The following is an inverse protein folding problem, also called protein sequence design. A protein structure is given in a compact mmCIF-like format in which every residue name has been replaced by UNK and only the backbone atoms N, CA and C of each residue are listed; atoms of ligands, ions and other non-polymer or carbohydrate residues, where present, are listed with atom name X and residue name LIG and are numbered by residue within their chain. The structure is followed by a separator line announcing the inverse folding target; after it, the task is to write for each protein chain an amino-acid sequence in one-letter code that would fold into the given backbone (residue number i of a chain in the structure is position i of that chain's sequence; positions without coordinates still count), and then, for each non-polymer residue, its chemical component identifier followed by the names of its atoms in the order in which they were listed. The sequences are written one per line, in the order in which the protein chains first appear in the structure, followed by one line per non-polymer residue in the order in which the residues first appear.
data_IF_246622380552
#
_entry.id   IF_246622380552
#
_cell.length_a   1.000
_cell.length_b   1.000
_cell.length_c   1.000
_cell.angle_alpha   90.00
_cell.angle_beta   90.00
_cell.angle_gamma   90.00
#
_symmetry.space_group_name_H-M   'P 1'
#
loop_
_entity.id
_entity.type
_entity.pdbx_description
1 polymer ?
#
# COMPACT_ATOMS: atom_id res chain seq x y z
N UNK A 1 -16.30 -13.32 -1.24
CA UNK A 1 -15.83 -11.85 -1.94
C UNK A 1 -14.32 -12.26 -1.50
N UNK A 2 -13.12 -11.41 -1.67
CA UNK A 2 -11.83 -11.92 -0.88
C UNK A 2 -11.58 -10.72 -0.14
N UNK A 3 -11.53 -11.02 1.12
CA UNK A 3 -11.24 -10.06 1.94
C UNK A 3 -9.85 -9.30 1.84
N UNK A 4 -9.63 -8.44 2.17
CA UNK A 4 -7.82 -7.66 2.50
C UNK A 4 -8.13 -6.94 3.98
N UNK A 5 -6.71 -7.27 4.71
CA UNK A 5 -6.36 -7.04 5.61
C UNK A 5 -4.87 -5.80 5.95
N UNK A 6 -4.70 -5.19 6.33
CA UNK A 6 -3.47 -4.14 6.32
C UNK A 6 -3.40 -3.91 8.06
N UNK A 7 -2.37 -4.70 7.75
CA UNK A 7 -1.41 -3.80 9.37
C UNK A 7 -0.10 -2.88 9.40
N UNK A 8 0.33 -2.08 10.18
CA UNK A 8 -0.81 -1.50 11.64
C UNK A 8 -2.23 -0.65 10.65
N UNK A 9 -3.02 -0.67 11.40
CA UNK A 9 -3.74 0.39 10.67
C UNK A 9 -3.88 1.67 10.87
N UNK A 10 -2.73 2.45 11.30
CA UNK A 10 -1.79 3.74 11.49
C UNK A 10 -0.31 3.67 12.32
N UNK A 11 0.09 4.72 11.75
CA UNK A 11 1.06 4.75 12.32
C UNK A 11 2.00 6.34 12.62
N UNK A 12 2.65 6.11 13.60
CA UNK A 12 3.46 7.64 13.56
C UNK A 12 4.78 7.29 13.03
N UNK A 13 5.42 8.25 12.32
CA UNK A 13 7.02 8.33 12.09
C UNK A 13 7.73 9.45 11.83
N UNK A 14 8.67 9.91 11.69
CA UNK A 14 9.70 10.90 11.43
C UNK A 14 9.94 11.17 10.05
N UNK A 15 10.26 11.98 9.60
CA UNK A 15 11.36 12.61 7.96
C UNK A 15 12.15 11.67 7.98
N UNK A 16 12.54 10.74 7.20
CA UNK A 16 13.74 9.99 7.23
C UNK A 16 13.68 8.68 7.82
N UNK A 17 12.03 8.20 8.10
CA UNK A 17 12.29 6.85 8.97
C UNK A 17 11.94 6.36 7.72
N UNK A 18 12.12 4.73 7.75
CA UNK A 18 11.96 3.57 7.10
C UNK A 18 10.35 2.60 7.61
N UNK A 19 9.40 3.09 6.25
CA UNK A 19 8.41 2.54 6.92
C UNK A 19 7.57 0.94 6.34
N UNK A 20 7.14 -0.23 6.89
CA UNK A 20 6.58 -0.91 6.26
C UNK A 20 5.31 -1.30 6.22
N UNK A 21 3.94 -1.42 5.79
CA UNK A 21 2.86 -1.83 5.82
C UNK A 21 2.71 -2.93 4.80
N UNK A 22 2.26 -3.98 6.08
CA UNK A 22 1.58 -5.18 5.18
C UNK A 22 0.21 -5.38 5.09
N UNK A 23 -0.12 -5.77 3.84
CA UNK A 23 -2.01 -6.20 3.32
C UNK A 23 -1.53 -8.28 3.18
N UNK A 24 -3.10 -8.45 3.26
CA UNK A 24 -2.89 -9.88 3.36
C UNK A 24 -4.32 -9.79 2.87
N UNK A 25 -4.13 -10.54 1.97
CA UNK A 25 -5.61 -11.58 1.09
C UNK A 25 -6.42 -12.75 1.77
N UNK A 26 -7.30 -13.10 2.12
CA UNK A 26 -7.96 -14.12 2.35
C UNK A 26 -8.08 -15.23 1.55
N UNK A 27 -7.49 -15.11 0.40
CA UNK A 27 -7.18 -16.45 -0.47
C UNK A 27 -6.19 -15.96 -1.63
N UNK A 28 -5.28 -16.54 -1.98
CA UNK A 28 -4.25 -16.55 -2.63
C UNK A 28 -4.88 -15.49 -3.96
N UNK A 29 -4.51 -14.60 -4.47
CA UNK A 29 -4.54 -13.48 -5.53
C UNK A 29 -3.06 -13.57 -6.74
N UNK A 30 -2.29 -14.38 -6.36
CA UNK A 30 -0.87 -14.38 -7.08
C UNK A 30 0.00 -12.79 -6.89
N UNK A 31 -0.03 -11.85 -8.09
CA UNK A 31 0.70 -11.16 -7.91
C UNK A 31 -0.56 -10.09 -8.15
N UNK A 32 -2.05 -10.22 -8.16
CA UNK A 32 -2.64 -9.13 -8.73
C UNK A 32 -3.35 -8.17 -7.33
N UNK A 33 -2.06 -7.48 -7.03
CA UNK A 33 -2.51 -6.51 -5.84
C UNK A 33 -2.03 -5.09 -6.65
N UNK A 34 -2.44 -4.30 -6.08
CA UNK A 34 -1.82 -2.68 -6.22
C UNK A 34 -1.86 -2.19 -4.95
N UNK A 35 -0.95 -1.22 -4.48
CA UNK A 35 -0.68 -0.36 -3.60
C UNK A 35 -1.26 1.24 -4.14
N UNK A 36 -2.31 2.00 -3.55
CA UNK A 36 -2.49 3.15 -3.67
C UNK A 36 -2.31 4.00 -2.61
N UNK A 37 -1.59 5.38 -2.56
CA UNK A 37 -1.90 6.38 -1.57
C UNK A 37 -2.80 7.55 -1.55
N UNK A 38 -3.95 8.04 -0.62
CA UNK A 38 -4.84 9.13 -0.66
C UNK A 38 -4.63 10.02 0.35
N UNK A 39 -4.36 11.12 0.08
CA UNK A 39 -3.97 12.29 0.65
C UNK A 39 -5.42 12.62 1.03
N UNK A 40 -5.42 13.50 1.98
CA UNK A 40 -7.49 14.25 2.51
C UNK A 40 -7.68 15.11 1.19
N UNK A 41 -9.12 14.96 1.25
CA UNK A 41 -9.64 15.37 -0.01
C UNK A 41 -9.03 15.41 -1.61
N UNK A 42 -8.01 14.18 -1.99
CA UNK A 42 -7.45 14.29 -2.83
C UNK A 42 -7.88 12.66 -3.49
N UNK A 43 -8.39 11.99 -4.64
CA UNK A 43 -7.88 11.20 -5.32
C UNK A 43 -7.30 10.21 -5.18
N UNK A 44 -7.34 8.90 -4.51
CA UNK A 44 -6.15 7.64 -4.48
C UNK A 44 -5.27 7.85 -6.03
N UNK A 45 -3.84 7.88 -5.61
CA UNK A 45 -3.04 7.67 -6.85
C UNK A 45 -2.57 6.44 -6.75
N UNK A 46 -2.24 5.79 -7.83
CA UNK A 46 -1.07 4.49 -7.82
C UNK A 46 0.07 4.32 -7.69
N UNK A 47 0.26 3.43 -6.74
CA UNK A 47 2.05 3.63 -6.36
C UNK A 47 2.37 2.39 -7.34
N UNK A 48 2.30 1.60 -6.63
CA UNK A 48 2.50 0.14 -7.35
C UNK A 48 1.62 -0.85 -8.05
N UNK A 49 1.67 -1.83 -9.29
CA UNK A 49 0.82 -2.58 -9.70
C UNK A 49 1.34 -3.75 -9.74
N UNK A 50 0.54 -4.90 -9.99
CA UNK A 50 0.98 -6.55 -10.13
C UNK A 50 2.54 -6.42 -8.62
N UNK A 51 1.81 -6.08 -7.84
CA UNK A 51 2.70 -6.58 -6.46
C UNK A 51 4.23 -5.72 -6.31
N UNK A 52 5.19 -5.64 -7.39
CA UNK A 52 6.13 -5.20 -7.11
C UNK A 52 6.65 -4.29 -8.41
N UNK A 53 6.06 -3.85 -8.78
CA UNK A 53 5.70 -2.92 -10.21
C UNK A 53 5.89 -1.11 -9.89
N UNK A 54 6.87 -0.58 -10.24
CA UNK A 54 6.94 0.39 -9.34
C UNK A 54 5.59 1.80 -10.88
N UNK A 55 4.67 2.44 -10.58
CA UNK A 55 4.04 3.26 -11.39
C UNK A 55 5.16 4.32 -11.69
N UNK A 56 4.67 4.66 -13.27
CA UNK A 56 5.70 6.22 -13.70
C UNK A 56 5.31 7.34 -13.29
N UNK A 57 6.65 7.46 -12.87
CA UNK A 57 6.63 8.73 -11.80
C UNK A 57 6.70 8.87 -10.57
N UNK A 58 6.59 7.89 -10.21
CA UNK A 58 6.79 7.27 -8.66
C UNK A 58 7.92 7.35 -8.13
N UNK A 59 7.97 7.84 -6.82
CA UNK A 59 9.33 8.00 -6.67
C UNK A 59 10.53 6.63 -6.13
N UNK A 60 11.34 6.31 -6.58
CA UNK A 60 12.24 5.26 -6.06
C UNK A 60 12.04 4.53 -4.68
N UNK A 61 12.09 5.62 -3.67
CA UNK A 61 12.14 5.35 -2.65
C UNK A 61 10.74 4.12 -1.86
N UNK A 62 9.50 4.18 -3.04
CA UNK A 62 8.33 3.20 -2.83
C UNK A 62 8.94 2.16 -3.36
N UNK A 63 8.27 0.78 -2.55
CA UNK A 63 8.64 -0.57 -2.93
C UNK A 63 7.67 -1.41 -2.77
N UNK A 64 7.40 -2.97 -3.51
CA UNK A 64 6.47 -3.64 -3.57
C UNK A 64 6.62 -4.80 -3.08
N UNK A 65 6.54 -5.76 -2.66
CA UNK A 65 6.69 -7.12 -2.91
C UNK A 65 5.80 -7.92 -2.24
N UNK A 66 5.78 -9.34 -2.23
CA UNK A 66 4.73 -10.27 -1.74
C UNK A 66 4.12 -10.75 -3.66
N UNK A 67 3.62 -12.28 -2.40
CA UNK A 67 2.49 -12.82 -3.64
C UNK A 67 2.04 -14.05 -2.65
N UNK A 68 0.60 -14.13 -3.71
CA UNK A 68 -0.08 -15.12 -3.08
C UNK A 68 -0.83 -14.50 -2.02
N UNK A 69 -0.41 -14.71 -0.49
CA UNK A 69 -1.67 -13.91 0.45
C UNK A 69 -1.13 -13.26 1.50
N UNK A 70 0.18 -12.24 1.15
CA UNK A 70 0.94 -11.39 1.81
C UNK A 70 1.69 -10.62 1.23
N UNK A 71 1.54 -9.14 1.26
CA UNK A 71 2.30 -8.31 0.03
C UNK A 71 2.67 -7.21 1.39
N UNK A 72 3.90 -6.41 1.32
CA UNK A 72 4.52 -5.45 2.21
C UNK A 72 4.62 -4.10 1.33
N UNK A 73 4.46 -3.28 1.19
CA UNK A 73 4.87 -1.63 0.95
C UNK A 73 6.10 -1.40 1.82
N UNK A 74 6.78 -0.49 0.84
CA UNK A 74 8.18 -0.07 1.63
C UNK A 74 8.37 1.39 1.89
N UNK A 75 8.64 1.78 2.74
CA UNK A 75 9.17 3.46 2.14
C UNK A 75 10.14 3.58 2.44
N UNK A 76 11.31 3.91 1.78
CA UNK A 76 12.61 3.41 2.55
C UNK A 76 12.80 4.74 3.18
N UNK A 77 12.97 6.14 2.91
CA UNK A 77 13.34 7.08 3.55
C UNK A 77 11.77 7.96 3.48
N UNK A 78 11.04 7.90 4.38
CA UNK A 78 9.76 8.71 4.61
C UNK A 78 9.86 10.32 4.35
N UNK A 79 9.43 11.00 3.45
CA UNK A 79 9.16 12.50 2.61
C UNK A 79 8.03 13.42 3.64
N UNK A 80 8.00 14.40 3.38
CA UNK A 80 6.88 15.17 3.99
C UNK A 80 6.11 15.19 3.27
N UNK A 81 5.98 14.73 2.00
CA UNK A 81 4.70 14.65 0.67
C UNK A 81 4.50 13.14 1.13
N UNK A 82 4.65 12.36 2.09
CA UNK A 82 4.75 10.94 1.94
C UNK A 82 3.14 10.48 3.25
N UNK A 83 3.36 11.80 3.44
CA UNK A 83 2.31 11.03 5.12
C UNK A 83 0.61 11.40 4.39
N UNK A 84 -0.04 10.55 4.09
CA UNK A 84 -1.46 9.66 3.68
C UNK A 84 -1.86 8.77 4.74
N UNK A 85 -2.75 7.81 3.63
CA UNK A 85 -3.21 7.04 3.89
C UNK A 85 -3.02 5.62 2.74
N UNK A 86 -2.81 4.84 2.94
CA UNK A 86 -2.62 3.78 1.78
C UNK A 86 -2.98 2.85 1.76
N UNK A 87 -3.42 2.39 0.97
CA UNK A 87 -4.51 1.16 0.59
C UNK A 87 -3.71 0.23 -0.48
N UNK A 88 -4.34 -1.63 -0.12
CA UNK A 88 -3.95 -2.26 -0.77
C UNK A 88 -5.51 -2.51 -1.78
N UNK A 89 -5.30 -2.96 -2.91
CA UNK A 89 -6.32 -3.66 -3.59
C UNK A 89 -5.83 -4.51 -4.72
N UNK A 90 -6.78 -5.39 -4.01
CA UNK A 90 -6.66 -6.86 -5.06
C UNK A 90 -7.38 -7.06 -6.33
N UNK A 91 -7.18 -7.13 -7.75
CA UNK A 91 -7.53 -7.05 -8.46
C UNK A 91 -7.92 -8.60 -9.22
N UNK A 92 -8.03 -10.06 -8.62
CA UNK A 92 -7.67 -11.53 -8.74
C UNK A 92 -9.00 -11.58 -9.06
N UNK A 93 -10.33 -11.16 -8.80
CA UNK A 93 -11.55 -11.73 -9.08
C UNK A 93 -12.12 -10.41 -8.51
N UNK A 94 -13.46 -10.24 -9.53
CA UNK A 94 -14.59 -9.33 -8.89
C UNK A 94 -15.56 -10.17 -7.61
N UNK A 95 -15.74 -9.39 -6.76
CA UNK A 95 -15.50 -7.65 -6.99
C UNK A 95 -14.41 -7.42 -6.22
N UNK A 96 -13.72 -6.09 -7.17
CA UNK A 96 -12.44 -5.95 -6.48
C UNK A 96 -12.35 -5.27 -5.04
N UNK A 97 -11.56 -5.76 -4.16
CA UNK A 97 -11.94 -5.03 -2.61
C UNK A 97 -10.38 -4.28 -2.58
N UNK A 98 -10.66 -3.26 -1.77
CA UNK A 98 -9.57 -2.62 -1.01
C UNK A 98 -9.56 -3.31 0.60
N UNK A 99 -7.95 -3.13 1.06
CA UNK A 99 -7.71 -2.72 2.30
C UNK A 99 -8.55 -1.82 3.40
N UNK A 100 -8.40 -2.10 4.40
CA UNK A 100 -8.99 -0.99 5.01
C UNK A 100 -8.21 0.43 5.24
N UNK A 101 -6.84 0.47 4.90
CA UNK A 101 -6.20 1.40 4.86
C UNK A 101 -5.56 1.52 6.02
N UNK A 102 -4.01 2.07 5.71
CA UNK A 102 -3.01 2.33 6.70
C UNK A 102 -2.75 4.10 6.81
N UNK A 103 -2.65 4.69 7.84
CA UNK A 103 -2.52 5.78 8.22
C UNK A 103 -1.41 5.95 8.53
N UNK A 104 -0.71 7.35 7.64
CA UNK A 104 0.90 7.08 8.03
C UNK A 104 0.50 8.70 8.69
N UNK A 105 0.85 8.46 9.76
CA UNK A 105 1.10 10.85 10.74
C UNK A 105 2.54 10.75 10.95
N UNK A 106 2.69 12.06 10.74
CA UNK A 106 4.02 12.85 10.90
C UNK A 106 3.97 12.95 13.06
N UNK A 107 5.23 12.17 13.43
CA UNK A 107 5.56 12.08 14.94
C UNK A 107 5.62 13.29 15.70
#
# INVERSE_FOLDING_TARGET
DIQMTQSPSSLSASVGDRVTITCRASQGIRNDLGWYQQKPGKAPKRLIYIASSLQSGVPSRFSGSGSGTEFTLTISSLQPEDFATYYCLQHNSYPFTFGPGTKVDIK
#
